data_IF_243512166936
#
_entry.id   IF_243512166936
#
_cell.length_a   1.000
_cell.length_b   1.000
_cell.length_c   1.000
_cell.angle_alpha   90.00
_cell.angle_beta   90.00
_cell.angle_gamma   90.00
#
_symmetry.space_group_name_H-M   'P 1'
#
loop_
_entity.id
_entity.type
_entity.pdbx_description
1 polymer ?
#
# COMPACT_ATOMS: atom_id res chain seq x y z
N UNK A 1 10.68 -2.42 7.01
CA UNK A 1 9.36 -1.86 6.23
C UNK A 1 10.34 -0.51 6.31
N UNK A 2 10.57 0.78 5.71
CA UNK A 2 11.51 1.90 6.15
C UNK A 2 10.95 2.83 6.45
N UNK A 3 11.86 2.87 7.71
CA UNK A 3 11.35 4.26 8.52
C UNK A 3 10.57 5.52 7.65
N UNK A 4 10.72 5.85 6.41
CA UNK A 4 10.26 6.89 5.45
C UNK A 4 9.00 6.62 5.39
N UNK A 5 8.42 5.00 4.99
CA UNK A 5 7.40 5.41 5.06
C UNK A 5 6.34 5.52 6.05
N UNK A 6 6.60 4.31 7.45
CA UNK A 6 6.01 5.50 8.57
C UNK A 6 6.44 7.26 8.80
N UNK A 7 7.48 7.58 8.74
CA UNK A 7 7.32 9.38 8.84
C UNK A 7 6.31 9.64 7.50
N UNK A 8 5.77 9.40 6.24
CA UNK A 8 4.81 9.69 5.58
C UNK A 8 3.59 9.37 6.22
N UNK A 9 3.23 8.50 6.72
CA UNK A 9 2.10 8.44 7.36
C UNK A 9 2.02 7.83 8.86
N UNK A 10 2.78 8.71 9.33
CA UNK A 10 2.98 9.26 11.24
C UNK A 10 1.32 9.80 11.27
N UNK A 11 1.01 10.96 11.08
CA UNK A 11 0.46 11.99 11.41
C UNK A 11 -0.74 11.22 10.85
N UNK A 12 -1.61 10.20 10.25
CA UNK A 12 -2.45 9.79 9.21
C UNK A 12 -2.73 8.87 10.85
N UNK A 13 -1.44 8.13 10.78
CA UNK A 13 -2.05 7.35 12.14
C UNK A 13 -2.36 7.86 13.47
N UNK A 14 -1.75 9.09 13.93
CA UNK A 14 -1.75 9.65 15.00
C UNK A 14 -2.62 10.08 15.64
N UNK A 15 -3.93 10.70 14.27
CA UNK A 15 -5.02 11.30 14.27
C UNK A 15 -6.20 10.33 13.98
N UNK A 16 -5.65 9.11 13.29
CA UNK A 16 -6.61 7.73 13.48
C UNK A 16 -6.72 7.30 14.78
N UNK A 17 -5.02 7.51 15.41
CA UNK A 17 -5.47 6.81 16.98
C UNK A 17 -6.17 7.86 17.95
N UNK A 18 -6.20 9.52 17.65
CA UNK A 18 -6.30 10.39 18.02
C UNK A 18 -8.29 9.99 18.02
N UNK A 19 -8.52 9.63 17.07
CA UNK A 19 -9.98 9.25 16.90
C UNK A 19 -10.67 8.24 17.64
N UNK A 20 -9.55 7.37 17.30
CA UNK A 20 -10.17 5.80 18.53
C UNK A 20 -10.28 6.28 20.43
N UNK A 21 -9.18 6.68 20.47
CA UNK A 21 -9.18 6.91 21.49
C UNK A 21 -9.78 7.43 22.76
N UNK A 22 -10.52 8.94 21.70
CA UNK A 22 -11.94 9.95 22.17
C UNK A 22 -12.89 8.80 21.98
N UNK A 23 -13.31 7.79 21.63
CA UNK A 23 -14.54 6.84 21.28
C UNK A 23 -14.31 6.04 22.60
N UNK A 24 -13.02 5.42 22.71
CA UNK A 24 -13.35 5.05 24.14
C UNK A 24 -12.76 5.93 25.68
N UNK A 25 -12.63 7.31 25.46
CA UNK A 25 -12.94 7.69 26.42
C UNK A 25 -11.47 7.90 26.72
N UNK A 26 -10.42 7.77 26.27
CA UNK A 26 -8.65 7.29 26.51
C UNK A 26 -7.72 9.04 26.40
N UNK A 27 -7.86 9.89 27.25
CA UNK A 27 -7.32 10.94 27.63
C UNK A 27 -5.34 10.81 26.81
N UNK A 28 -4.62 12.02 26.17
CA UNK A 28 -3.49 11.77 25.54
C UNK A 28 -2.75 11.59 26.76
N UNK A 29 -1.63 11.17 27.07
CA UNK A 29 -0.51 11.06 28.14
C UNK A 29 0.45 12.74 27.48
N UNK A 30 0.33 12.75 26.68
CA UNK A 30 1.56 14.12 26.35
C UNK A 30 1.61 14.36 25.14
N UNK A 31 2.30 15.25 24.17
CA UNK A 31 2.23 16.18 23.11
C UNK A 31 3.75 15.58 22.59
N UNK A 32 3.49 15.02 21.21
CA UNK A 32 4.46 14.79 20.31
C UNK A 32 4.30 16.04 18.91
N UNK A 33 5.99 15.91 18.85
CA UNK A 33 6.37 17.19 17.65
C UNK A 33 7.03 16.03 16.62
N UNK A 34 6.51 16.27 15.54
CA UNK A 34 7.55 15.30 14.44
C UNK A 34 7.24 15.36 13.21
N UNK A 35 8.19 15.07 11.93
CA UNK A 35 8.00 15.48 10.77
C UNK A 35 7.23 14.69 9.99
N UNK A 36 6.01 15.06 9.11
CA UNK A 36 5.68 14.16 8.07
C UNK A 36 5.88 14.70 7.04
N UNK A 37 5.47 13.58 5.63
CA UNK A 37 4.46 14.20 4.91
C UNK A 37 3.62 15.11 4.26
N UNK A 38 3.34 16.21 3.97
CA UNK A 38 2.43 16.90 2.99
C UNK A 38 1.76 16.51 1.59
N UNK A 39 1.08 15.37 1.59
CA UNK A 39 0.90 15.25 -0.12
C UNK A 39 0.16 16.60 -1.00
N UNK A 40 -0.74 17.79 0.06
CA UNK A 40 -1.04 18.69 -0.39
C UNK A 40 -0.03 20.04 -1.28
N UNK A 41 1.02 20.09 -0.15
CA UNK A 41 2.34 21.02 -0.52
C UNK A 41 3.19 20.10 -1.11
N UNK A 42 3.09 19.08 -0.93
CA UNK A 42 4.56 17.61 -1.57
C UNK A 42 5.88 18.12 -0.53
N UNK A 43 5.25 18.48 0.54
CA UNK A 43 6.34 18.99 1.48
C UNK A 43 6.47 17.92 2.95
N UNK A 44 7.96 18.21 3.33
CA UNK A 44 8.08 18.06 4.54
C UNK A 44 7.59 18.60 5.48
N UNK A 45 6.74 18.53 6.46
CA UNK A 45 6.56 19.43 7.45
C UNK A 45 6.36 19.11 8.92
N UNK A 46 6.33 20.13 10.15
CA UNK A 46 6.63 19.26 11.25
C UNK A 46 5.24 19.86 12.22
N UNK A 47 4.84 18.88 12.62
CA UNK A 47 3.25 18.88 13.41
C UNK A 47 3.54 18.53 14.99
N UNK A 48 2.67 18.87 15.35
CA UNK A 48 2.73 19.00 16.75
C UNK A 48 1.43 18.34 17.63
N UNK A 49 0.90 17.12 18.07
CA UNK A 49 -0.15 16.40 18.10
C UNK A 49 0.10 15.67 19.62
N UNK A 50 -1.33 15.39 19.96
CA UNK A 50 -1.52 14.46 21.20
C UNK A 50 -0.76 12.97 20.99
N UNK A 51 -0.20 12.43 22.13
CA UNK A 51 0.06 11.61 21.95
C UNK A 51 -0.06 10.52 22.69
N UNK A 52 -0.27 8.84 22.98
CA UNK A 52 -0.42 7.58 24.00
C UNK A 52 0.42 7.05 24.11
N UNK A 53 1.06 6.77 25.35
CA UNK A 53 2.33 5.90 25.63
C UNK A 53 2.03 4.35 26.15
N UNK A 54 2.70 3.71 26.00
CA UNK A 54 2.83 2.17 26.71
C UNK A 54 4.22 2.16 26.87
N UNK A 55 4.80 2.00 28.18
CA UNK A 55 5.82 1.58 29.03
C UNK A 55 6.64 3.10 28.55
N UNK A 56 6.05 4.44 28.72
CA UNK A 56 7.04 5.32 27.83
C UNK A 56 7.04 5.56 26.26
N UNK A 57 6.80 4.46 25.62
CA UNK A 57 7.11 4.70 24.24
C UNK A 57 5.72 4.96 23.61
N UNK A 58 5.45 5.62 22.54
CA UNK A 58 4.45 6.31 21.60
C UNK A 58 3.49 4.86 21.07
N UNK A 59 2.48 4.46 21.43
CA UNK A 59 1.73 4.33 20.41
C UNK A 59 0.83 4.28 19.72
N UNK A 60 0.52 3.94 18.33
CA UNK A 60 -0.11 4.37 16.92
C UNK A 60 -0.76 2.95 16.63
N UNK A 61 -2.29 3.36 16.39
CA UNK A 61 -2.98 2.99 16.01
C UNK A 61 -3.13 2.39 14.48
N UNK A 62 -3.26 1.64 13.89
CA UNK A 62 -3.28 1.03 12.32
C UNK A 62 -4.59 0.89 12.19
N UNK A 63 -5.36 1.53 11.04
CA UNK A 63 -7.05 1.02 10.86
C UNK A 63 -6.77 -0.60 9.96
N UNK A 64 -7.52 -1.44 10.78
CA UNK A 64 -7.75 -2.67 10.17
C UNK A 64 -8.02 -2.59 8.84
N UNK A 65 -8.59 -2.08 8.16
CA UNK A 65 -8.87 -1.86 6.42
C UNK A 65 -7.60 -1.65 5.44
N UNK A 66 -6.73 -1.30 6.43
CA UNK A 66 -5.40 -0.81 5.45
C UNK A 66 -4.60 -1.59 5.61
N UNK A 67 -4.49 -3.02 6.16
CA UNK A 67 -3.42 -3.83 7.07
C UNK A 67 -3.98 -5.01 5.48
N UNK A 68 -2.77 -5.50 4.87
CA UNK A 68 -2.31 -6.67 4.01
C UNK A 68 -1.36 -7.15 4.22
N UNK A 69 -1.56 -8.76 3.72
CA UNK A 69 -0.68 -9.79 3.57
C UNK A 69 0.87 -9.60 2.57
N UNK A 70 0.24 -9.12 1.62
CA UNK A 70 0.62 -9.04 0.40
C UNK A 70 1.46 -7.43 -0.12
N UNK A 71 2.07 -6.95 -0.32
CA UNK A 71 2.31 -5.80 -1.18
C UNK A 71 1.49 -5.58 -2.24
N UNK A 72 1.18 -4.49 -2.43
CA UNK A 72 0.21 -4.11 -3.59
C UNK A 72 0.82 -3.79 -4.80
N UNK A 73 2.13 -3.72 -4.86
CA UNK A 73 2.65 -2.61 -5.79
C UNK A 73 3.79 -3.92 -5.98
N UNK A 74 3.72 -4.55 -7.10
CA UNK A 74 4.91 -5.82 -7.91
C UNK A 74 5.03 -4.77 -9.26
N UNK A 75 6.28 -4.83 -9.71
CA UNK A 75 7.10 -4.51 -11.26
C UNK A 75 6.61 -5.42 -12.04
N UNK A 76 6.39 -6.94 -11.64
CA UNK A 76 5.72 -7.73 -12.33
C UNK A 76 4.06 -7.34 -12.71
N UNK A 77 3.40 -7.32 -11.51
CA UNK A 77 1.84 -6.73 -11.98
C UNK A 77 1.50 -5.69 -12.90
N UNK A 78 2.29 -4.30 -12.84
CA UNK A 78 2.18 -3.60 -13.55
C UNK A 78 2.55 -3.75 -15.04
N UNK A 79 3.58 -4.63 -15.25
CA UNK A 79 4.34 -5.04 -16.65
C UNK A 79 2.91 -5.60 -16.67
N UNK A 80 2.72 -6.67 -16.51
CA UNK A 80 1.45 -7.60 -16.86
C UNK A 80 -0.19 -7.22 -17.42
N UNK A 81 -0.21 -6.47 -16.12
CA UNK A 81 -1.26 -5.58 -16.09
C UNK A 81 -1.86 -4.33 -17.50
N UNK A 82 -0.19 -3.71 -17.15
CA UNK A 82 -0.70 -2.29 -18.01
C UNK A 82 0.36 -2.21 -19.32
N UNK A 83 1.29 -2.59 -18.67
CA UNK A 83 2.52 -2.30 -20.27
C UNK A 83 2.27 -3.66 -21.10
N UNK A 84 1.98 -4.68 -21.11
CA UNK A 84 1.70 -5.79 -21.88
C UNK A 84 0.64 -6.06 -22.11
N UNK A 85 -0.21 -5.44 -21.96
CA UNK A 85 -2.12 -5.30 -22.26
C UNK A 85 -1.87 -3.65 -23.60
N UNK A 86 -1.12 -2.76 -23.08
CA UNK A 86 -0.97 -1.25 -23.67
C UNK A 86 -0.33 -2.19 -25.43
N UNK A 87 1.29 -2.70 -24.77
CA UNK A 87 1.92 -3.46 -26.06
C UNK A 87 1.05 -4.30 -27.19
N UNK A 88 0.18 -5.07 -26.29
CA UNK A 88 -1.21 -5.70 -27.78
C UNK A 88 -2.01 -4.94 -28.13
N UNK A 89 -2.54 -3.89 -27.80
CA UNK A 89 -3.53 -3.22 -28.32
C UNK A 89 -2.90 -2.13 -29.31
N UNK A 90 -1.78 -1.66 -28.94
CA UNK A 90 -1.14 -0.96 -29.83
C UNK A 90 -0.27 -1.28 -31.04
N UNK A 91 -0.11 -3.07 -31.24
CA UNK A 91 0.67 -3.54 -32.41
C UNK A 91 -0.65 -4.91 -32.79
N UNK A 92 -1.85 -4.51 -32.46
CA UNK A 92 -3.34 -5.03 -33.21
C UNK A 92 -2.75 -6.93 -32.57
N UNK A 93 -2.06 -6.92 -31.58
CA UNK A 93 -1.80 -8.27 -31.26
C UNK A 93 -3.14 -8.77 -30.11
N UNK A 94 -4.56 -8.91 -30.81
CA UNK A 94 -5.37 -9.11 -30.15
C UNK A 94 -5.66 -10.51 -30.21
N UNK A 95 -5.05 -11.21 -31.03
CA UNK A 95 -5.21 -13.05 -31.03
C UNK A 95 -3.82 -13.80 -29.87
N UNK A 96 -3.16 -12.98 -29.66
CA UNK A 96 -2.27 -13.13 -29.25
C UNK A 96 -2.48 -13.16 -27.55
N UNK A 97 -1.97 -14.10 -26.77
CA UNK A 97 -2.36 -14.39 -25.10
C UNK A 97 -0.99 -13.14 -24.75
N UNK A 98 -1.33 -12.54 -23.13
CA UNK A 98 -0.74 -11.83 -22.44
C UNK A 98 0.67 -12.63 -22.00
N UNK A 99 0.27 -14.27 -21.78
CA UNK A 99 2.05 -15.10 -20.99
C UNK A 99 2.98 -15.10 -22.59
N UNK A 100 2.18 -15.26 -23.89
CA UNK A 100 3.16 -15.17 -25.22
C UNK A 100 4.25 -13.93 -25.36
N UNK A 101 3.07 -12.68 -24.92
CA UNK A 101 4.09 -11.91 -25.05
C UNK A 101 4.97 -11.16 -24.27
N UNK A 102 4.51 -11.95 -22.93
CA UNK A 102 5.50 -11.42 -21.94
C UNK A 102 6.93 -12.44 -22.10
N UNK A 103 6.32 -13.79 -22.54
CA UNK A 103 7.54 -14.87 -22.92
C UNK A 103 9.07 -14.02 -24.00
N UNK A 104 7.99 -13.79 -24.87
CA UNK A 104 9.01 -12.99 -25.83
C UNK A 104 9.90 -11.49 -26.01
N UNK A 105 9.32 -10.94 -24.79
CA UNK A 105 10.32 -9.83 -24.44
C UNK A 105 11.43 -10.14 -23.65
N UNK A 106 12.81 -9.49 -24.04
CA UNK A 106 13.81 -10.00 -23.65
C UNK A 106 14.29 -9.61 -22.27
N UNK A 107 14.40 -11.39 -21.45
CA UNK A 107 14.86 -11.54 -20.39
C UNK A 107 16.74 -10.90 -19.73
N UNK A 108 16.79 -9.91 -20.43
CA UNK A 108 17.84 -9.20 -20.50
C UNK A 108 18.99 -8.92 -18.80
N UNK A 109 18.89 -10.07 -18.26
CA UNK A 109 19.43 -10.25 -16.73
C UNK A 109 18.64 -10.15 -15.63
N UNK A 110 19.36 -10.10 -14.55
CA UNK A 110 18.91 -10.47 -13.46
C UNK A 110 17.80 -9.17 -12.72
N UNK A 111 17.82 -8.49 -13.44
CA UNK A 111 16.21 -7.30 -12.92
C UNK A 111 15.73 -6.30 -14.48
N UNK A 112 15.90 -7.88 -15.25
CA UNK A 112 14.75 -7.09 -16.68
C UNK A 112 13.75 -6.60 -16.81
N UNK A 113 13.16 -6.80 -15.96
CA UNK A 113 11.58 -6.46 -15.53
C UNK A 113 11.45 -4.81 -14.84
N UNK A 114 12.31 -4.71 -13.85
CA UNK A 114 11.99 -3.42 -13.28
C UNK A 114 12.86 -2.28 -14.32
N UNK A 115 14.07 -2.65 -15.17
CA UNK A 115 14.81 -2.24 -16.13
C UNK A 115 13.67 -2.04 -17.78
N UNK A 116 12.62 -2.97 -17.69
CA UNK A 116 12.14 -2.62 -18.65
C UNK A 116 10.91 -2.00 -17.81
N UNK A 117 10.39 -2.08 -16.76
CA UNK A 117 9.17 -1.13 -16.30
C UNK A 117 9.62 0.38 -16.86
N UNK A 118 10.44 0.77 -15.83
CA UNK A 118 11.33 1.79 -16.10
C UNK A 118 11.36 2.79 -17.44
N UNK A 119 12.07 1.70 -17.87
CA UNK A 119 12.02 2.38 -19.43
C UNK A 119 10.91 2.96 -20.12
N UNK A 120 9.81 1.60 -19.88
CA UNK A 120 8.66 2.24 -21.00
C UNK A 120 8.16 2.86 -19.92
N UNK A 121 7.72 3.48 -18.79
CA UNK A 121 7.62 4.41 -17.98
C UNK A 121 7.71 5.50 -17.97
N UNK A 122 8.89 5.85 -18.62
CA UNK A 122 9.75 7.06 -18.67
C UNK A 122 9.13 7.77 -20.45
N UNK A 123 9.05 6.58 -21.52
CA UNK A 123 8.35 6.80 -22.50
C UNK A 123 7.00 7.26 -22.51
N UNK A 124 6.30 6.31 -21.88
CA UNK A 124 5.04 6.61 -21.74
C UNK A 124 4.30 6.71 -20.16
N UNK A 125 4.58 7.83 -19.64
CA UNK A 125 4.18 8.25 -18.08
C UNK A 125 2.75 8.38 -17.89
N UNK A 126 1.72 8.35 -19.04
CA UNK A 126 0.12 7.85 -18.69
C UNK A 126 0.15 6.32 -18.33
N UNK A 127 0.88 5.99 -18.74
CA UNK A 127 0.76 3.72 -18.09
C UNK A 127 0.33 4.24 -16.81
N UNK A 128 1.21 4.83 -16.11
CA UNK A 128 1.40 5.13 -14.31
C UNK A 128 0.39 5.36 -14.09
N UNK A 129 -0.34 6.66 -14.67
CA UNK A 129 -1.47 7.07 -14.38
C UNK A 129 -2.78 5.97 -14.47
N UNK A 130 -2.52 5.66 -15.68
CA UNK A 130 -3.85 4.30 -15.83
C UNK A 130 -3.42 2.98 -14.79
N UNK A 131 -2.47 2.48 -14.65
CA UNK A 131 -2.35 1.65 -13.30
C UNK A 131 -2.81 2.34 -12.14
N UNK A 132 -2.83 3.27 -11.59
CA UNK A 132 -3.21 4.09 -10.56
C UNK A 132 -4.88 3.85 -10.53
N UNK A 133 -5.60 4.19 -11.60
CA UNK A 133 -6.58 4.36 -12.11
C UNK A 133 -7.50 2.79 -12.07
N UNK A 134 -6.88 2.21 -12.09
CA UNK A 134 -7.31 0.56 -12.46
C UNK A 134 -7.19 -0.34 -10.84
N UNK A 135 -5.65 0.42 -10.05
CA UNK A 135 -5.66 -0.52 -8.95
C UNK A 135 -6.36 -0.54 -7.91
N UNK A 136 -7.86 0.59 -7.90
CA UNK A 136 -9.09 0.31 -6.92
C UNK A 136 -9.66 -1.15 -7.39
N UNK A 137 -9.56 -1.47 -8.99
CA UNK A 137 -10.34 -2.80 -9.31
C UNK A 137 -9.85 -3.47 -8.76
N UNK A 138 -8.12 -4.04 -9.19
CA UNK A 138 -7.60 -5.08 -9.09
C UNK A 138 -7.57 -5.11 -6.74
N UNK A 139 -7.40 -4.16 -6.17
CA UNK A 139 -7.83 -3.91 -4.84
C UNK A 139 -9.20 -5.34 -4.30
N UNK A 140 -9.89 -4.90 -5.66
CA UNK A 140 -11.47 -5.63 -5.00
C UNK A 140 -11.73 -7.46 -5.37
N UNK A 141 -10.55 -7.68 -5.84
CA UNK A 141 -10.57 -8.78 -7.30
C UNK A 141 -9.54 -9.74 -6.92
N UNK A 142 -8.15 -9.37 -6.27
CA UNK A 142 -7.47 -10.18 -6.49
C UNK A 142 -6.70 -10.15 -4.30
N UNK A 143 -7.30 -11.17 -3.67
CA UNK A 143 -7.08 -11.70 -2.28
C UNK A 143 -7.17 -10.52 -1.38
N UNK A 144 -8.48 -9.92 -1.00
CA UNK A 144 -9.03 -8.73 -0.40
C UNK A 144 -7.91 -8.35 0.81
N UNK A 145 -9.00 -7.15 1.17
CA UNK A 145 -8.69 -7.06 3.26
C UNK A 145 -8.09 -8.10 3.58
N UNK A 146 -7.52 -8.15 4.73
CA UNK A 146 -7.83 -9.41 5.52
C UNK A 146 -8.95 -8.92 6.47
N UNK A 147 -9.90 -9.98 6.24
CA UNK A 147 -10.98 -10.25 7.15
C UNK A 147 -10.89 -10.07 9.03
N UNK A 148 -11.63 -9.63 9.60
CA UNK A 148 -11.49 -9.79 11.09
C UNK A 148 -10.42 -11.37 11.25
N UNK A 149 -10.95 -12.33 10.89
CA UNK A 149 -10.23 -13.76 11.22
C UNK A 149 -8.99 -13.70 10.86
N UNK A 150 -9.06 -13.63 9.43
CA UNK A 150 -7.59 -13.36 9.15
C UNK A 150 -6.69 -12.76 9.63
N UNK A 151 -6.71 -11.44 10.13
CA UNK A 151 -6.36 -10.54 11.02
C UNK A 151 -6.06 -11.17 12.01
N UNK A 152 -7.14 -11.19 13.08
CA UNK A 152 -6.81 -12.23 14.31
C UNK A 152 -6.13 -13.31 14.49
N UNK A 153 -5.59 -14.00 13.86
CA UNK A 153 -4.67 -15.17 12.96
C UNK A 153 -3.82 -14.48 12.93
N UNK A 154 -3.48 -13.50 12.07
CA UNK A 154 -2.10 -13.12 11.45
C UNK A 154 -1.60 -12.27 13.20
N UNK A 155 -2.37 -11.90 13.59
CA UNK A 155 -1.70 -10.92 14.85
C UNK A 155 -1.57 -11.45 16.25
N UNK A 156 -2.48 -12.34 16.72
CA UNK A 156 -2.41 -13.34 17.62
C UNK A 156 -2.25 -14.23 17.68
N UNK A 157 -2.31 -15.17 16.22
CA UNK A 157 -1.79 -16.63 16.29
C UNK A 157 -3.53 -17.77 16.79
N UNK A 158 -4.60 -17.03 16.72
CA UNK A 158 -6.15 -17.49 17.19
C UNK A 158 -7.36 -16.48 16.87
N UNK A 159 -8.18 -17.42 16.32
CA UNK A 159 -9.27 -16.58 15.99
C UNK A 159 -10.48 -16.36 17.21
N UNK A 160 -10.73 -15.54 17.51
CA UNK A 160 -11.82 -14.57 18.93
C UNK A 160 -13.33 -15.00 18.40
N UNK A 161 -13.54 -15.51 17.78
CA UNK A 161 -15.08 -16.11 17.46
C UNK A 161 -15.37 -16.87 18.63
N UNK A 162 -14.91 -17.23 18.96
CA UNK A 162 -15.25 -18.65 20.22
C UNK A 162 -15.82 -18.02 21.61
N UNK A 163 -15.70 -16.58 22.05
CA UNK A 163 -15.77 -16.18 23.07
C UNK A 163 -17.20 -14.73 23.54
N UNK A 164 -18.12 -15.24 22.77
CA UNK A 164 -19.41 -14.44 23.03
C UNK A 164 -20.18 -15.34 22.72
N UNK A 165 -21.26 -16.19 23.79
CA UNK A 165 -21.91 -16.75 24.05
C UNK A 165 -22.45 -16.54 25.01
#
# INVERSE_FOLDING_TARGET
MSDLITNIIHDQLNRFTEQQMSIWGCPPQGIKTYWTFDGNSNSWVQVTRPCWLNNGKEILLVPKWVVRRRFLFKANQYLNRIIIERMRNDRDWHDMRKVDVFRNLPHDGEHWEYDTVISYTRDHPDALSEYHDRLPSYYRRAIGSMDDDDLDIAVYGCDFTQDIA
#
